data_IF_050869197273
#
_entry.id   IF_050869197273
#
_cell.length_a   1.000
_cell.length_b   1.000
_cell.length_c   1.000
_cell.angle_alpha   90.00
_cell.angle_beta   90.00
_cell.angle_gamma   90.00
#
_symmetry.space_group_name_H-M   'P 1'
#
loop_
_entity.id
_entity.type
_entity.pdbx_description
1 polymer ?
#
# COMPACT_ATOMS: atom_id res chain seq x y z
N UNK A 1 74.92 18.95 -30.76
CA UNK A 1 73.95 19.14 -30.81
C UNK A 1 73.28 18.22 -29.65
N UNK A 2 73.29 18.02 -28.45
CA UNK A 2 72.68 17.36 -27.32
C UNK A 2 73.10 17.93 -25.83
N UNK A 3 71.95 18.00 -25.14
CA UNK A 3 71.85 18.31 -24.09
C UNK A 3 70.85 19.66 -23.08
N UNK A 4 69.60 19.73 -23.37
CA UNK A 4 68.83 20.69 -22.56
C UNK A 4 67.78 20.36 -22.51
N UNK A 5 67.50 19.00 -22.04
CA UNK A 5 66.01 18.34 -21.40
C UNK A 5 66.18 18.25 -19.74
N UNK A 6 67.66 18.32 -19.15
CA UNK A 6 67.37 17.93 -17.90
C UNK A 6 67.04 19.52 -16.98
N UNK A 7 66.63 20.20 -17.18
CA UNK A 7 66.18 21.10 -16.34
C UNK A 7 64.48 21.51 -16.34
N UNK A 8 64.22 21.34 -17.52
CA UNK A 8 62.69 21.39 -17.38
C UNK A 8 61.99 20.42 -16.41
N UNK A 9 62.28 19.90 -16.12
CA UNK A 9 61.36 18.31 -15.83
C UNK A 9 61.55 18.45 -14.03
N UNK A 10 62.73 18.95 -13.86
CA UNK A 10 62.29 19.33 -12.54
C UNK A 10 62.06 20.48 -11.57
N UNK A 11 61.44 21.31 -12.86
CA UNK A 11 60.73 22.99 -12.18
C UNK A 11 59.19 22.37 -12.00
N UNK A 12 58.78 21.65 -12.72
CA UNK A 12 57.71 21.28 -12.89
C UNK A 12 56.77 20.34 -11.67
N UNK A 13 58.06 19.56 -11.18
CA UNK A 13 57.91 18.95 -10.05
C UNK A 13 57.79 19.40 -8.68
N UNK A 14 59.16 20.70 -9.12
CA UNK A 14 58.89 21.69 -7.60
C UNK A 14 57.52 22.53 -7.75
N UNK A 15 57.08 22.92 -9.23
CA UNK A 15 55.61 23.47 -8.85
C UNK A 15 54.68 22.76 -8.32
N UNK A 16 54.69 21.59 -8.83
CA UNK A 16 53.83 20.42 -8.93
C UNK A 16 53.53 20.09 -7.23
N UNK A 17 54.83 19.66 -6.39
CA UNK A 17 55.24 20.05 -4.78
C UNK A 17 54.64 21.27 -4.14
N UNK A 18 54.75 22.37 -4.76
CA UNK A 18 54.10 23.60 -3.99
C UNK A 18 52.68 24.05 -4.39
N UNK A 19 51.96 23.44 -5.15
CA UNK A 19 50.92 23.50 -5.71
C UNK A 19 50.03 22.20 -4.59
N UNK A 20 50.21 20.91 -4.40
CA UNK A 20 49.66 20.46 -3.64
C UNK A 20 50.02 20.80 -2.41
N UNK A 21 50.95 21.07 -1.98
CA UNK A 21 51.32 21.47 -0.26
C UNK A 21 50.37 23.08 -0.16
N UNK A 22 50.34 23.89 -1.05
CA UNK A 22 49.55 24.98 -0.78
C UNK A 22 48.41 24.74 -0.31
N UNK A 23 47.62 23.51 -1.80
CA UNK A 23 46.55 23.18 -1.23
C UNK A 23 45.65 22.32 -0.65
N UNK A 24 47.06 21.38 0.34
CA UNK A 24 46.88 21.34 1.66
C UNK A 24 46.54 21.65 2.88
N UNK A 25 47.49 22.88 3.03
CA UNK A 25 47.78 23.83 4.03
C UNK A 25 46.55 24.83 3.87
N UNK A 26 45.38 25.24 2.53
CA UNK A 26 44.02 25.54 2.72
C UNK A 26 43.29 25.26 3.13
N UNK A 27 43.21 23.40 2.83
CA UNK A 27 42.43 22.89 3.42
C UNK A 27 42.26 22.54 4.92
N UNK A 28 43.90 22.61 5.51
CA UNK A 28 43.98 22.51 7.07
C UNK A 28 43.58 23.70 7.64
N UNK A 29 43.86 25.12 7.21
CA UNK A 29 43.29 26.43 7.76
C UNK A 29 41.78 26.38 7.64
N UNK A 30 41.04 25.98 6.49
CA UNK A 30 39.73 25.69 6.50
C UNK A 30 38.67 24.98 7.59
N UNK A 31 39.66 23.99 8.35
CA UNK A 31 38.65 23.13 9.54
C UNK A 31 39.50 23.78 10.84
N UNK A 32 40.32 24.98 10.72
CA UNK A 32 40.66 25.75 11.72
C UNK A 32 39.78 27.02 11.87
N UNK A 33 38.80 27.89 11.34
CA UNK A 33 38.18 28.44 11.39
C UNK A 33 36.88 28.75 12.17
N UNK A 34 36.69 27.50 11.97
CA UNK A 34 35.10 27.37 12.39
C UNK A 34 35.03 26.54 14.12
N UNK A 35 35.62 27.46 14.89
CA UNK A 35 35.49 27.23 16.65
C UNK A 35 33.87 26.55 16.83
N UNK A 36 34.13 25.52 17.02
CA UNK A 36 33.04 25.11 17.83
C UNK A 36 32.88 25.69 19.39
N UNK A 37 31.54 26.42 19.54
CA UNK A 37 31.30 27.06 20.71
C UNK A 37 30.24 25.90 21.27
N UNK A 38 30.50 24.97 22.32
CA UNK A 38 29.34 24.10 23.19
C UNK A 38 28.29 25.05 23.70
N UNK A 39 27.53 26.43 22.89
CA UNK A 39 26.28 26.50 23.57
C UNK A 39 25.54 25.36 23.54
N UNK A 40 25.38 24.56 24.36
CA UNK A 40 24.43 23.82 24.91
C UNK A 40 23.79 24.57 25.66
N UNK A 41 22.45 25.09 24.28
CA UNK A 41 21.64 25.33 25.40
C UNK A 41 20.63 24.21 25.53
N UNK A 42 20.61 23.96 26.77
CA UNK A 42 19.35 22.92 27.27
C UNK A 42 17.94 23.04 26.79
N UNK A 43 17.13 23.03 25.55
CA UNK A 43 16.46 22.76 25.19
C UNK A 43 15.59 22.29 26.31
N UNK A 44 15.25 23.37 26.94
CA UNK A 44 14.07 22.87 28.21
C UNK A 44 12.80 22.37 26.93
N UNK A 45 12.65 20.71 27.45
CA UNK A 45 11.63 19.94 26.44
C UNK A 45 10.56 20.65 27.43
N UNK A 46 9.66 21.47 26.57
CA UNK A 46 7.98 21.83 26.87
C UNK A 46 7.57 20.56 27.63
N UNK A 47 7.34 20.24 28.41
CA UNK A 47 6.35 19.07 28.96
C UNK A 47 5.60 18.86 27.56
N UNK A 48 5.39 17.42 26.67
CA UNK A 48 4.21 17.53 25.46
C UNK A 48 3.06 17.84 26.05
N UNK A 49 2.18 18.47 25.41
CA UNK A 49 0.77 19.21 26.08
C UNK A 49 0.12 17.95 26.33
N UNK A 50 -0.95 18.07 27.85
CA UNK A 50 -1.70 16.94 28.52
C UNK A 50 -2.14 16.28 27.08
N UNK A 51 -2.56 17.01 26.22
CA UNK A 51 -3.81 16.72 24.89
C UNK A 51 -2.77 16.34 23.95
N UNK A 52 -2.54 15.29 23.80
CA UNK A 52 -2.06 14.92 22.44
C UNK A 52 -2.96 14.85 21.29
N UNK A 53 -2.99 16.06 20.39
CA UNK A 53 -3.63 16.05 19.10
C UNK A 53 -3.23 15.00 18.38
N UNK A 54 -4.38 14.42 18.00
CA UNK A 54 -4.35 13.10 17.36
C UNK A 54 -4.33 14.25 15.88
N UNK A 55 -3.01 13.39 14.75
CA UNK A 55 -2.86 13.74 13.35
C UNK A 55 -4.41 13.00 12.72
N UNK A 56 -3.73 14.04 11.70
CA UNK A 56 -5.43 13.58 10.80
C UNK A 56 -5.30 12.62 10.01
N UNK A 57 -6.50 12.07 10.07
CA UNK A 57 -6.52 10.29 9.37
C UNK A 57 -5.72 10.08 7.74
N UNK A 58 -5.24 9.31 8.08
CA UNK A 58 -4.32 8.85 6.63
C UNK A 58 -5.83 8.66 5.79
N UNK A 59 -5.43 9.53 4.19
CA UNK A 59 -6.29 9.78 3.44
C UNK A 59 -6.18 8.36 2.35
N UNK A 60 -6.55 7.46 2.31
CA UNK A 60 -6.51 6.05 1.40
C UNK A 60 -6.93 6.84 -0.20
N UNK A 61 -6.22 5.99 -1.13
CA UNK A 61 -6.71 6.30 -2.45
C UNK A 61 -7.47 5.05 -2.73
N UNK A 62 -8.54 4.79 -3.45
CA UNK A 62 -9.60 3.90 -3.91
C UNK A 62 -8.36 2.85 -4.97
N UNK A 63 -7.78 3.56 -5.99
CA UNK A 63 -6.98 2.44 -6.65
C UNK A 63 -5.57 1.75 -6.01
N UNK A 64 -4.90 2.57 -4.70
CA UNK A 64 -4.25 1.81 -4.09
C UNK A 64 -5.23 0.58 -2.98
N UNK A 65 -6.25 0.98 -2.47
CA UNK A 65 -6.94 0.25 -1.86
C UNK A 65 -7.72 -1.32 -2.59
N UNK A 66 -7.74 -1.23 -4.20
CA UNK A 66 -8.13 -2.22 -4.92
C UNK A 66 -6.97 -2.65 -5.36
N UNK A 67 -5.59 -2.37 -5.94
CA UNK A 67 -4.03 -3.26 -6.13
C UNK A 67 -4.24 -3.65 -4.74
N UNK A 68 -4.47 -3.60 -3.47
CA UNK A 68 -3.97 -4.21 -2.14
C UNK A 68 -5.39 -5.43 -1.91
N UNK A 69 -6.36 -5.26 -2.09
CA UNK A 69 -7.24 -6.54 -2.26
C UNK A 69 -7.00 -7.42 -3.18
N UNK A 70 -6.18 -6.95 -4.70
CA UNK A 70 -6.20 -7.89 -5.41
C UNK A 70 -4.67 -8.95 -4.98
N UNK A 71 -3.81 -8.48 -4.56
CA UNK A 71 -2.48 -8.88 -4.05
C UNK A 71 -3.16 -9.96 -2.96
N UNK A 72 -3.66 -9.38 -1.45
CA UNK A 72 -4.56 -10.51 -0.83
C UNK A 72 -5.05 -11.75 -2.03
N UNK A 73 -6.03 -11.36 -2.64
CA UNK A 73 -6.57 -12.56 -3.29
C UNK A 73 -5.36 -13.36 -3.70
N UNK A 74 -4.34 -12.61 -4.46
CA UNK A 74 -3.42 -13.37 -5.20
C UNK A 74 -2.40 -14.12 -4.43
N UNK A 75 -2.53 -13.75 -3.27
CA UNK A 75 -1.62 -14.60 -1.52
C UNK A 75 -2.56 -15.34 -1.26
N UNK A 76 -3.70 -15.50 -1.34
CA UNK A 76 -4.80 -16.82 -1.27
C UNK A 76 -4.52 -17.88 -1.90
N UNK A 77 -4.65 -17.20 -3.60
CA UNK A 77 -4.56 -18.21 -4.34
C UNK A 77 -3.22 -19.17 -4.98
N UNK A 78 -2.32 -18.16 -4.45
CA UNK A 78 -1.08 -18.89 -4.33
C UNK A 78 -1.14 -20.01 -3.32
N UNK A 79 -1.59 -20.16 -2.13
CA UNK A 79 -1.11 -20.89 -0.55
C UNK A 79 -2.59 -22.36 -1.18
N UNK A 80 -3.23 -21.83 -2.17
CA UNK A 80 -4.00 -23.22 -2.49
C UNK A 80 -3.51 -23.52 -3.34
N UNK A 81 -2.62 -23.48 -4.22
CA UNK A 81 -1.98 -23.84 -5.59
C UNK A 81 -3.08 -24.20 -6.44
N UNK A 82 -2.52 -24.20 -7.68
CA UNK A 82 -3.64 -24.46 -8.57
C UNK A 82 -4.56 -25.61 -8.76
N UNK A 83 -4.57 -26.63 -8.12
CA UNK A 83 -5.26 -27.77 -8.22
C UNK A 83 -6.41 -27.98 -7.34
N UNK A 84 -6.58 -26.54 -6.85
CA UNK A 84 -7.93 -26.14 -6.03
C UNK A 84 -8.52 -25.22 -6.06
N UNK A 85 -10.12 -25.48 -6.05
CA UNK A 85 -11.01 -24.04 -5.91
C UNK A 85 -11.08 -23.74 -4.50
N UNK A 86 -11.18 -22.33 -4.20
CA UNK A 86 -11.42 -21.60 -3.21
C UNK A 86 -12.60 -20.93 -2.99
N UNK A 87 -13.77 -21.25 -2.24
CA UNK A 87 -15.75 -20.92 -2.72
C UNK A 87 -15.32 -20.46 -0.91
N UNK A 88 -15.86 -18.85 -1.18
CA UNK A 88 -16.02 -18.19 0.35
C UNK A 88 -17.52 -17.33 -0.28
N UNK A 89 -18.25 -17.46 1.39
CA UNK A 89 -19.73 -17.11 0.93
C UNK A 89 -19.74 -16.23 1.98
N UNK A 90 -20.57 -15.17 1.57
CA UNK A 90 -21.28 -13.82 2.31
C UNK A 90 -22.04 -14.56 3.54
N UNK A 91 -21.87 -13.86 5.33
CA UNK A 91 -22.66 -13.89 5.81
C UNK A 91 -24.28 -13.79 5.93
N UNK A 92 -25.15 -14.68 6.01
CA UNK A 92 -26.31 -15.03 6.54
C UNK A 92 -27.04 -13.92 7.47
N UNK A 93 -28.12 -13.11 7.23
CA UNK A 93 -28.77 -12.39 8.18
C UNK A 93 -29.11 -13.61 9.42
N UNK A 94 -28.84 -12.59 11.01
CA UNK A 94 -29.18 -13.16 12.10
C UNK A 94 -30.42 -12.79 12.46
N UNK A 95 -31.26 -13.97 12.96
CA UNK A 95 -33.23 -13.08 13.25
C UNK A 95 -32.04 -13.09 14.44
N UNK A 96 -33.09 -11.74 15.09
CA UNK A 96 -33.11 -11.18 16.32
C UNK A 96 -34.83 -11.56 17.32
N UNK A 97 -35.47 -11.44 16.55
CA UNK A 97 -36.81 -12.05 17.10
C UNK A 97 -37.69 -12.23 15.86
N UNK A 98 -38.61 -13.02 15.75
CA UNK A 98 -39.86 -13.18 14.36
C UNK A 98 -38.88 -12.56 13.14
N UNK A 99 -39.56 -11.54 12.61
CA UNK A 99 -39.29 -11.00 11.74
C UNK A 99 -38.29 -9.91 11.52
N UNK A 100 -37.45 -9.68 11.95
CA UNK A 100 -36.68 -8.48 12.79
C UNK A 100 -35.21 -9.29 12.69
N UNK A 101 -34.50 -8.44 12.05
CA UNK A 101 -32.98 -8.86 11.87
C UNK A 101 -32.09 -8.29 12.75
N UNK A 102 -31.37 -8.75 13.26
CA UNK A 102 -29.96 -7.90 13.19
C UNK A 102 -29.55 -7.31 12.13
N UNK A 103 -28.80 -5.88 12.27
CA UNK A 103 -28.00 -5.54 11.55
C UNK A 103 -26.89 -6.59 10.46
N UNK A 104 -26.78 -6.66 9.88
CA UNK A 104 -26.42 -7.05 8.56
C UNK A 104 -24.64 -6.83 8.95
N UNK A 105 -24.14 -7.64 9.59
CA UNK A 105 -22.32 -7.88 9.53
C UNK A 105 -22.21 -8.79 8.51
N UNK A 106 -20.78 -8.38 7.29
CA UNK A 106 -20.57 -9.31 6.90
C UNK A 106 -19.32 -10.10 7.32
N UNK A 107 -19.46 -11.30 6.96
CA UNK A 107 -18.21 -12.40 7.05
C UNK A 107 -16.48 -11.66 7.17
N UNK A 108 -16.25 -11.76 8.00
CA UNK A 108 -14.44 -11.13 7.76
C UNK A 108 -13.29 -11.66 6.60
N UNK A 109 -13.42 -12.63 6.32
CA UNK A 109 -12.29 -13.04 5.67
C UNK A 109 -13.03 -12.02 3.91
N UNK A 110 -14.17 -12.99 3.66
CA UNK A 110 -14.85 -12.10 2.49
C UNK A 110 -15.01 -10.49 2.25
N UNK A 111 -14.65 -9.70 3.78
CA UNK A 111 -14.84 -8.44 3.50
C UNK A 111 -13.23 -7.57 3.68
N UNK A 112 -12.46 -8.92 4.11
CA UNK A 112 -10.91 -8.67 3.88
C UNK A 112 -10.43 -8.98 2.06
N UNK A 113 -11.22 -9.82 1.67
CA UNK A 113 -10.68 -10.13 0.46
C UNK A 113 -11.35 -9.38 -0.39
N UNK A 114 -12.52 -8.52 -0.32
CA UNK A 114 -13.52 -7.42 -1.34
C UNK A 114 -13.96 -6.43 -1.25
N UNK A 115 -13.86 -6.24 0.19
CA UNK A 115 -14.46 -4.95 0.28
C UNK A 115 -16.23 -4.72 0.03
N UNK A 116 -16.81 -5.87 0.06
CA UNK A 116 -17.79 -6.03 -0.04
C UNK A 116 -18.72 -6.14 1.31
N UNK A 117 -19.74 -5.11 1.59
CA UNK A 117 -21.14 -5.68 2.57
C UNK A 117 -22.47 -6.00 2.30
N UNK A 118 -22.37 -6.56 0.72
CA UNK A 118 -23.65 -7.26 0.77
C UNK A 118 -24.17 -8.90 0.79
N UNK A 119 -25.08 -8.92 1.63
CA UNK A 119 -25.31 -10.13 1.45
C UNK A 119 -25.62 -11.04 0.04
N UNK A 120 -25.22 -12.35 0.66
CA UNK A 120 -25.74 -13.44 -0.66
C UNK A 120 -24.69 -12.93 -1.36
N UNK A 121 -23.05 -12.48 -1.57
CA UNK A 121 -22.03 -12.96 -2.25
C UNK A 121 -21.31 -13.99 -2.31
N UNK A 122 -20.61 -14.45 -3.52
CA UNK A 122 -19.93 -15.77 -3.05
C UNK A 122 -18.41 -15.14 -4.46
N UNK A 123 -17.32 -15.22 -3.47
CA UNK A 123 -16.32 -14.99 -4.20
C UNK A 123 -15.75 -16.43 -4.54
N UNK A 124 -15.29 -16.87 -5.87
CA UNK A 124 -14.33 -18.21 -6.16
C UNK A 124 -13.06 -17.97 -6.10
N UNK A 125 -12.04 -18.29 -6.25
CA UNK A 125 -11.02 -18.07 -6.42
C UNK A 125 -10.25 -19.68 -7.11
N UNK A 126 -9.63 -19.76 -8.71
CA UNK A 126 -9.71 -20.68 -10.00
C UNK A 126 -8.08 -20.44 -10.04
N UNK A 127 -7.48 -20.34 -9.35
CA UNK A 127 -5.84 -20.29 -9.64
C UNK A 127 -5.17 -21.44 -10.55
N UNK A 128 -6.06 -22.57 -11.07
CA UNK A 128 -5.58 -23.48 -11.89
C UNK A 128 -6.00 -23.13 -13.69
N UNK A 129 -7.17 -22.01 -13.22
CA UNK A 129 -7.55 -21.69 -14.65
C UNK A 129 -7.17 -19.74 -15.16
N UNK A 130 -6.25 -19.79 -16.66
CA UNK A 130 -5.54 -19.22 -16.74
C UNK A 130 -6.11 -18.35 -17.45
N UNK A 131 -7.54 -18.22 -17.87
CA UNK A 131 -8.60 -17.47 -18.49
C UNK A 131 -9.60 -16.62 -17.36
N UNK A 132 -9.79 -17.26 -16.29
CA UNK A 132 -10.40 -17.05 -15.11
C UNK A 132 -10.12 -17.31 -13.85
N UNK A 133 -9.59 -16.57 -12.88
CA UNK A 133 -8.76 -16.58 -12.31
C UNK A 133 -9.89 -16.32 -10.27
N UNK A 134 -10.46 -15.78 -10.63
CA UNK A 134 -11.71 -15.40 -9.79
C UNK A 134 -12.65 -14.68 -10.30
N UNK A 135 -14.00 -15.51 -9.58
CA UNK A 135 -15.18 -14.79 -10.06
C UNK A 135 -15.88 -14.46 -8.81
N UNK A 136 -16.96 -13.38 -8.76
CA UNK A 136 -17.71 -12.87 -7.58
C UNK A 136 -18.96 -13.14 -8.19
N UNK A 137 -20.22 -13.59 -7.02
CA UNK A 137 -21.31 -13.78 -7.65
C UNK A 137 -21.97 -13.12 -6.95
N UNK A 138 -22.78 -12.09 -7.02
CA UNK A 138 -24.13 -11.40 -6.26
C UNK A 138 -25.23 -10.94 -6.80
N UNK A 139 -25.84 -11.12 -5.95
CA UNK A 139 -27.44 -10.87 -5.97
C UNK A 139 -27.79 -9.73 -6.92
N UNK A 140 -28.79 -10.01 -8.14
CA UNK A 140 -28.78 -8.54 -8.78
C UNK A 140 -29.63 -7.93 -7.98
N UNK A 141 -29.70 -6.43 -8.68
CA UNK A 141 -30.76 -5.33 -7.80
C UNK A 141 -31.83 -5.74 -7.94
N UNK A 142 -32.75 -5.23 -6.74
CA UNK A 142 -34.32 -5.50 -6.82
C UNK A 142 -34.38 -3.94 -6.69
N UNK A 143 -35.57 -3.52 -6.88
CA UNK A 143 -35.88 -1.84 -6.80
C UNK A 143 -36.52 -2.40 -5.35
N UNK A 144 -37.59 -3.29 -5.40
CA UNK A 144 -38.83 -3.23 -4.43
C UNK A 144 -37.85 -3.54 -3.40
N UNK A 145 -36.92 -4.55 -3.07
CA UNK A 145 -35.91 -4.86 -1.91
C UNK A 145 -35.29 -3.66 -1.65
N UNK A 146 -34.73 -3.24 -2.12
CA UNK A 146 -33.75 -1.98 -1.76
C UNK A 146 -34.21 -0.45 -1.16
N UNK A 147 -35.95 -0.20 -1.59
CA UNK A 147 -36.56 0.61 -0.81
C UNK A 147 -36.93 -0.01 0.70
N UNK A 148 -36.21 -1.25 1.04
CA UNK A 148 -36.35 -1.84 2.25
C UNK A 148 -35.51 -1.68 3.06
N UNK A 149 -34.18 -2.57 2.19
CA UNK A 149 -33.24 -2.87 2.58
C UNK A 149 -31.97 -2.27 2.62
N UNK A 150 -32.25 -1.06 1.65
CA UNK A 150 -30.99 -0.35 1.03
C UNK A 150 -30.32 -0.96 -0.27
N UNK A 151 -29.42 0.17 -0.34
CA UNK A 151 -28.48 -0.02 -1.87
C UNK A 151 -27.94 -1.14 -2.01
N UNK A 152 -28.41 -1.71 -2.78
CA UNK A 152 -27.69 -3.58 -3.50
C UNK A 152 -26.58 -2.65 -4.49
N UNK A 153 -25.58 -3.34 -4.91
CA UNK A 153 -24.78 -3.20 -5.59
C UNK A 153 -24.95 -3.72 -6.97
N UNK A 154 -24.43 -2.99 -7.69
CA UNK A 154 -24.46 -2.93 -9.32
C UNK A 154 -23.38 -3.92 -9.66
N UNK A 155 -23.50 -5.02 -10.64
CA UNK A 155 -21.84 -5.28 -11.15
C UNK A 155 -20.73 -4.19 -11.31
N UNK A 156 -21.13 -2.69 -11.95
CA UNK A 156 -20.20 -1.83 -12.19
C UNK A 156 -19.88 -1.33 -11.05
N UNK A 157 -20.31 -0.96 -9.99
CA UNK A 157 -20.33 -0.64 -8.70
C UNK A 157 -19.27 -1.62 -7.82
N UNK A 158 -19.35 -3.06 -7.71
CA UNK A 158 -18.82 -4.03 -7.05
C UNK A 158 -17.48 -4.60 -7.96
N UNK A 159 -17.30 -4.16 -8.89
CA UNK A 159 -16.28 -4.09 -9.81
C UNK A 159 -15.30 -3.09 -9.44
N UNK A 160 -15.74 -2.00 -9.06
CA UNK A 160 -15.14 -0.90 -8.57
C UNK A 160 -15.00 -0.40 -7.25
N UNK A 161 -15.29 -1.20 -6.42
CA UNK A 161 -15.21 -1.48 -4.96
C UNK A 161 -14.27 -2.51 -4.51
N UNK A 162 -14.45 -3.77 -5.59
CA UNK A 162 -13.49 -5.06 -5.39
C UNK A 162 -12.49 -5.38 -6.01
N UNK A 163 -12.22 -4.66 -6.94
CA UNK A 163 -11.34 -4.90 -8.53
C UNK A 163 -11.20 -6.36 -8.71
N UNK A 164 -12.54 -7.01 -8.57
CA UNK A 164 -13.12 -8.30 -9.05
C UNK A 164 -13.71 -8.32 -10.67
N UNK A 165 -12.95 -8.52 -11.50
CA UNK A 165 -13.27 -8.29 -13.12
C UNK A 165 -14.95 -9.14 -13.84
N UNK A 166 -14.61 -10.59 -12.62
CA UNK A 166 -15.78 -11.14 -13.50
C UNK A 166 -16.45 -11.64 -12.51
N UNK A 167 -18.24 -10.95 -12.91
CA UNK A 167 -19.04 -10.79 -11.58
C UNK A 167 -20.41 -11.25 -12.55
N UNK A 168 -20.85 -11.89 -11.72
CA UNK A 168 -21.81 -12.93 -12.17
C UNK A 168 -23.38 -12.69 -11.69
N UNK A 169 -24.29 -13.33 -11.53
CA UNK A 169 -25.80 -13.40 -10.87
C UNK A 169 -25.41 -14.34 -10.35
N UNK A 170 -25.79 -14.39 -8.58
CA UNK A 170 -25.78 -15.52 -7.52
C UNK A 170 -26.47 -16.20 -7.91
N UNK A 171 -27.56 -16.77 -8.69
CA UNK A 171 -28.44 -17.54 -9.39
C UNK A 171 -27.89 -18.69 -10.48
N UNK A 172 -26.45 -17.97 -10.64
CA UNK A 172 -25.76 -19.12 -11.62
C UNK A 172 -24.99 -19.93 -11.04
N UNK A 173 -24.72 -19.48 -10.11
CA UNK A 173 -23.96 -20.58 -9.03
C UNK A 173 -24.30 -21.85 -8.41
N UNK A 174 -25.85 -22.20 -8.72
CA UNK A 174 -26.91 -23.49 -8.28
C UNK A 174 -26.67 -24.52 -9.40
#
# INVERSE_FOLDING_TARGET
MMNDERGTMNDKRRVARVLTVALVMTAFAFSLLCGNTPTSVRAVASDPPVIRVAPAAPVFDNAARVSELAARRAKVAEKIGAKAIFVMFSAEPRIYTNDVDYEFRQENNLYYLTNLQQQGATLVLLPGNSSMTEVLFLPRRDPSRETWTGHMYSADEARKVSGVTEIWDAREFE
#
